data_IF_455444981593
#
_entry.id   IF_455444981593
#
_cell.length_a   1.000
_cell.length_b   1.000
_cell.length_c   1.000
_cell.angle_alpha   90.00
_cell.angle_beta   90.00
_cell.angle_gamma   90.00
#
_symmetry.space_group_name_H-M   'P 1'
#
loop_
_entity.id
_entity.type
_entity.pdbx_description
1 polymer ?
#
# COMPACT_ATOMS: atom_id res chain seq x y z
N UNK A 1 -22.42 -24.25 27.98
CA UNK A 1 -21.18 -24.28 26.98
C UNK A 1 -21.29 -23.47 26.06
N UNK A 2 -20.38 -21.76 26.51
CA UNK A 2 -20.57 -20.80 25.69
C UNK A 2 -19.70 -20.67 24.21
N UNK A 3 -20.45 -20.60 23.31
CA UNK A 3 -19.91 -20.87 21.83
C UNK A 3 -19.86 -19.30 21.66
N UNK A 4 -18.31 -18.87 21.83
CA UNK A 4 -17.79 -17.93 21.12
C UNK A 4 -18.08 -17.60 19.54
N UNK A 5 -18.29 -16.70 19.49
CA UNK A 5 -18.76 -16.26 18.04
C UNK A 5 -17.35 -16.58 17.23
N UNK A 6 -17.76 -17.38 16.16
CA UNK A 6 -16.22 -17.87 15.60
C UNK A 6 -16.24 -15.97 14.44
N UNK A 7 -14.83 -15.74 14.61
CA UNK A 7 -14.54 -14.16 14.17
C UNK A 7 -14.91 -13.89 13.10
N UNK A 8 -15.63 -13.37 12.07
CA UNK A 8 -16.08 -12.92 10.88
C UNK A 8 -14.91 -12.23 10.12
N UNK A 9 -15.29 -13.07 9.16
CA UNK A 9 -13.79 -12.68 8.27
C UNK A 9 -13.79 -11.18 8.05
N UNK A 10 -12.41 -10.57 8.16
CA UNK A 10 -12.47 -9.30 8.18
C UNK A 10 -12.81 -8.89 6.78
N UNK A 11 -13.81 -7.92 7.34
CA UNK A 11 -14.57 -7.27 6.09
C UNK A 11 -14.00 -6.54 4.99
N UNK A 12 -13.31 -7.71 3.50
CA UNK A 12 -12.90 -7.17 2.05
C UNK A 12 -13.36 -5.78 2.61
N UNK A 13 -14.25 -5.36 2.97
CA UNK A 13 -14.62 -3.82 2.50
C UNK A 13 -13.73 -2.91 3.53
N UNK A 14 -12.93 -3.70 4.49
CA UNK A 14 -11.96 -2.40 5.20
C UNK A 14 -10.56 -2.53 4.41
N UNK A 15 -10.70 -3.70 4.23
CA UNK A 15 -8.74 -3.45 3.09
C UNK A 15 -9.32 -2.44 2.17
N UNK A 16 -10.48 -2.53 1.52
CA UNK A 16 -10.95 -1.38 0.51
C UNK A 16 -10.69 -0.61 0.45
N UNK A 17 -10.99 -0.03 1.78
CA UNK A 17 -11.94 1.23 2.68
C UNK A 17 -10.61 2.15 3.00
N UNK A 18 -9.77 1.39 3.66
CA UNK A 18 -8.53 1.79 3.89
C UNK A 18 -7.62 2.30 2.92
N UNK A 19 -7.28 1.87 1.67
CA UNK A 19 -7.15 2.16 0.26
C UNK A 19 -7.65 3.46 -0.11
N UNK A 20 -9.17 3.44 0.02
CA UNK A 20 -9.69 4.36 -0.69
C UNK A 20 -9.94 5.53 0.02
N UNK A 21 -9.51 5.46 1.34
CA UNK A 21 -9.92 6.39 2.81
C UNK A 21 -8.50 7.05 2.78
N UNK A 22 -7.03 6.86 2.18
CA UNK A 22 -5.54 7.19 2.47
C UNK A 22 -5.88 7.75 0.50
N UNK A 23 -6.24 7.00 -0.21
CA UNK A 23 -6.52 8.10 -1.74
C UNK A 23 -7.86 8.98 -1.30
N UNK A 24 -8.26 8.61 -0.54
CA UNK A 24 -9.33 10.16 -0.31
C UNK A 24 -9.04 11.30 0.11
N UNK A 25 -8.23 10.97 1.56
CA UNK A 25 -7.35 11.58 1.95
C UNK A 25 -6.41 12.49 1.62
N UNK A 26 -5.94 11.98 0.54
CA UNK A 26 -4.78 12.47 -0.65
C UNK A 26 -5.60 13.80 -1.29
N UNK A 27 -6.79 13.77 -1.53
CA UNK A 27 -7.44 14.83 -3.00
C UNK A 27 -7.65 16.27 -1.65
N UNK A 28 -7.85 16.61 -0.74
CA UNK A 28 -7.94 17.77 -0.26
C UNK A 28 -5.87 18.50 0.25
N UNK A 29 -5.71 17.26 0.54
CA UNK A 29 -4.09 17.62 1.04
C UNK A 29 -3.47 17.78 -0.49
N UNK A 30 -3.28 17.39 -1.80
CA UNK A 30 -3.26 17.73 -2.98
C UNK A 30 -3.77 18.97 -3.35
N UNK A 31 -4.98 18.98 -3.01
CA UNK A 31 -5.94 20.43 -3.64
C UNK A 31 -5.57 21.68 -2.70
N UNK A 32 -5.08 21.84 -1.56
CA UNK A 32 -4.85 22.57 -0.42
C UNK A 32 -3.16 23.29 -0.40
N UNK A 33 -2.34 21.91 -0.55
CA UNK A 33 -1.03 22.46 -0.83
C UNK A 33 -0.36 23.02 -1.80
N UNK A 34 0.43 23.70 -1.18
CA UNK A 34 1.52 24.13 -1.65
C UNK A 34 2.95 23.96 -1.26
N UNK A 35 3.60 23.53 -2.05
CA UNK A 35 5.63 22.94 -1.34
C UNK A 35 5.95 24.11 -1.00
N UNK A 36 6.68 23.75 -0.02
CA UNK A 36 7.43 25.11 0.95
C UNK A 36 8.56 25.06 0.11
N UNK A 37 9.31 24.14 -0.56
CA UNK A 37 10.67 24.61 -1.25
C UNK A 37 9.92 24.76 -2.51
N UNK A 38 10.67 25.82 -3.52
CA UNK A 38 10.85 25.90 -4.63
C UNK A 38 10.58 24.68 -5.67
N UNK A 39 9.48 24.49 -6.81
CA UNK A 39 9.81 23.47 -7.24
C UNK A 39 11.57 23.15 -8.40
N UNK A 40 11.97 24.19 -8.64
CA UNK A 40 13.32 24.54 -9.06
C UNK A 40 14.51 23.81 -7.95
N UNK A 41 14.64 23.75 -6.74
CA UNK A 41 15.63 23.10 -6.07
C UNK A 41 15.80 21.44 -6.18
N UNK A 42 17.16 21.48 -5.98
CA UNK A 42 17.66 19.75 -5.85
C UNK A 42 16.93 18.71 -5.50
N UNK A 43 16.98 19.39 -4.01
CA UNK A 43 16.03 18.73 -3.02
C UNK A 43 14.63 18.02 -3.40
N UNK A 44 13.93 19.54 -3.71
CA UNK A 44 12.90 18.55 -4.58
C UNK A 44 12.29 17.79 -5.73
N UNK A 45 13.31 18.25 -6.61
CA UNK A 45 13.46 16.79 -7.57
C UNK A 45 13.93 16.14 -7.34
N UNK A 46 15.06 15.42 -5.89
CA UNK A 46 15.88 13.99 -5.34
C UNK A 46 14.38 13.55 -4.85
N UNK A 47 13.75 14.29 -4.07
CA UNK A 47 12.58 13.96 -3.50
C UNK A 47 11.41 13.44 -4.42
N UNK A 48 11.01 13.74 -5.61
CA UNK A 48 10.32 13.80 -6.57
C UNK A 48 10.74 12.62 -7.14
N UNK A 49 11.80 12.02 -7.49
CA UNK A 49 12.65 11.14 -8.32
C UNK A 49 12.37 10.02 -6.78
N UNK A 50 12.63 9.94 -5.56
CA UNK A 50 13.03 8.76 -4.48
C UNK A 50 11.20 8.48 -4.39
N UNK A 51 10.58 9.40 -4.72
CA UNK A 51 8.42 9.27 -4.13
C UNK A 51 8.11 8.54 -5.55
N UNK A 52 8.60 8.77 -6.99
CA UNK A 52 8.05 7.53 -7.67
C UNK A 52 9.02 6.48 -7.85
N UNK A 53 10.23 6.10 -7.39
CA UNK A 53 10.45 4.91 -7.85
C UNK A 53 10.03 4.03 -6.48
N UNK A 54 9.63 4.89 -5.08
CA UNK A 54 9.01 3.83 -4.12
C UNK A 54 7.40 3.41 -4.42
N UNK A 55 6.86 4.63 -5.22
CA UNK A 55 5.28 4.44 -6.10
C UNK A 55 5.48 2.93 -6.90
N UNK A 56 6.73 3.01 -7.74
CA UNK A 56 6.86 2.08 -8.59
C UNK A 56 6.86 0.55 -7.57
N UNK A 57 7.69 0.42 -6.33
CA UNK A 57 7.83 -0.42 -5.80
C UNK A 57 7.08 -1.07 -4.79
N UNK A 58 5.63 0.14 -4.91
CA UNK A 58 4.36 -0.42 -4.17
C UNK A 58 3.92 -0.56 -4.91
N UNK A 59 3.43 -0.72 -6.41
CA UNK A 59 2.89 -0.78 -7.66
C UNK A 59 3.05 -2.46 -7.63
N UNK A 60 4.28 -2.29 -8.13
CA UNK A 60 5.00 -3.84 -8.19
C UNK A 60 4.84 -4.94 -7.34
N UNK A 61 5.12 -4.67 -6.06
CA UNK A 61 5.12 -5.44 -5.02
C UNK A 61 3.31 -5.79 -4.45
N UNK A 62 2.86 -4.76 -4.97
CA UNK A 62 1.29 -5.12 -4.16
C UNK A 62 0.80 -6.04 -5.85
N UNK A 63 1.05 -5.86 -7.09
CA UNK A 63 1.00 -6.89 -8.30
C UNK A 63 1.60 -7.65 -7.81
N UNK A 64 2.54 -7.98 -7.27
CA UNK A 64 3.16 -10.16 -6.99
C UNK A 64 2.15 -10.16 -5.80
N UNK A 65 1.61 -9.63 -4.55
CA UNK A 65 1.11 -9.95 -3.97
C UNK A 65 -0.23 -10.52 -4.04
N UNK A 66 -0.90 -9.78 -4.98
CA UNK A 66 -2.02 -9.78 -5.53
C UNK A 66 -2.58 -11.28 -6.46
N UNK A 67 -0.80 -11.13 -7.39
CA UNK A 67 -0.86 -12.13 -8.05
C UNK A 67 -0.65 -13.28 -7.47
N UNK A 68 -0.48 -13.74 -6.60
CA UNK A 68 -0.07 -15.01 -5.28
C UNK A 68 -1.44 -14.89 -4.60
N UNK A 69 -1.81 -14.18 -4.33
CA UNK A 69 -3.27 -14.17 -3.31
C UNK A 69 -4.82 -14.43 -4.25
N UNK A 70 -4.70 -14.17 -5.50
CA UNK A 70 -5.67 -13.63 -6.71
C UNK A 70 -6.09 -14.91 -7.52
N UNK A 71 -6.51 -15.56 -6.77
CA UNK A 71 -7.16 -16.89 -7.45
C UNK A 71 -8.30 -17.86 -6.02
N UNK A 72 -7.54 -17.81 -5.09
CA UNK A 72 -7.77 -18.79 -3.82
C UNK A 72 -7.49 -18.57 -2.74
N UNK A 73 -8.15 -17.06 -2.45
CA UNK A 73 -8.29 -15.89 -1.29
C UNK A 73 -9.56 -16.51 -0.43
N UNK A 74 -9.19 -17.42 0.61
CA UNK A 74 -9.69 -17.83 1.17
C UNK A 74 -10.17 -19.36 1.27
N UNK A 75 -9.31 -20.07 0.13
CA UNK A 75 -10.04 -21.48 -0.30
C UNK A 75 -8.01 -22.07 0.60
N UNK A 76 -7.17 -21.67 0.08
CA UNK A 76 -6.02 -22.17 0.37
C UNK A 76 -5.07 -21.07 1.16
N UNK A 77 -4.06 -21.76 2.60
CA UNK A 77 -3.14 -20.65 2.66
C UNK A 77 -1.73 -20.15 1.97
N UNK A 78 -1.53 -19.56 1.68
CA UNK A 78 -0.81 -18.78 0.48
C UNK A 78 0.79 -18.81 1.05
N UNK A 79 2.10 -19.04 1.24
CA UNK A 79 2.58 -19.05 1.51
C UNK A 79 4.05 -18.90 0.87
N UNK A 80 3.99 -19.06 0.10
CA UNK A 80 5.17 -19.01 -1.40
C UNK A 80 5.03 -17.10 -1.71
N UNK A 81 6.53 -16.94 -2.67
CA UNK A 81 6.49 -15.80 -3.24
C UNK A 81 6.22 -14.61 -2.32
N UNK A 82 5.91 -13.96 -2.45
CA UNK A 82 5.74 -12.72 -1.26
C UNK A 82 5.25 -13.16 0.08
N UNK A 83 4.46 -13.66 -0.35
CA UNK A 83 4.27 -14.55 1.56
C UNK A 83 5.09 -15.02 1.54
N UNK A 84 6.24 -15.78 1.23
CA UNK A 84 7.08 -16.50 2.02
C UNK A 84 8.27 -15.52 3.07
N UNK A 85 8.51 -14.34 2.31
CA UNK A 85 9.06 -13.35 3.30
C UNK A 85 8.35 -12.49 4.32
N UNK A 86 6.78 -12.36 3.99
CA UNK A 86 6.45 -11.57 4.73
C UNK A 86 5.20 -11.88 4.71
N UNK A 87 4.34 -12.16 5.95
CA UNK A 87 2.50 -12.69 6.26
C UNK A 87 1.85 -11.96 5.47
N UNK A 88 2.53 -10.09 5.25
CA UNK A 88 1.83 -9.26 4.72
C UNK A 88 2.26 -8.36 3.92
N UNK A 89 2.49 -8.97 2.30
CA UNK A 89 3.19 -7.88 1.76
C UNK A 89 2.57 -6.97 0.95
N UNK A 90 1.27 -7.26 0.72
CA UNK A 90 0.64 -6.08 0.56
C UNK A 90 0.36 -5.01 0.92
N UNK A 91 0.24 -4.99 2.52
CA UNK A 91 0.41 -3.79 3.68
C UNK A 91 1.78 -3.56 3.93
N UNK A 92 3.02 -4.15 3.58
CA UNK A 92 4.27 -3.30 3.21
C UNK A 92 4.32 -2.29 1.99
N UNK A 93 3.90 -3.04 1.17
CA UNK A 93 4.01 -2.04 -0.14
C UNK A 93 3.22 -0.96 -0.18
N UNK A 94 1.98 -0.74 0.74
CA UNK A 94 0.54 -0.23 0.67
C UNK A 94 1.36 0.69 1.35
N UNK A 95 2.59 0.46 2.71
CA UNK A 95 3.01 1.90 3.30
C UNK A 95 3.74 2.33 2.92
N UNK A 96 4.51 1.64 1.86
CA UNK A 96 5.89 2.48 0.89
C UNK A 96 5.15 3.53 -0.18
N UNK A 97 3.97 2.71 -0.55
CA UNK A 97 3.23 3.94 -1.31
C UNK A 97 2.51 5.02 -0.44
N UNK A 98 2.53 4.76 0.71
CA UNK A 98 1.95 6.00 1.50
C UNK A 98 2.89 6.87 1.45
N UNK A 99 4.06 6.43 2.23
CA UNK A 99 5.56 6.95 2.19
C UNK A 99 6.01 8.15 0.54
N UNK A 100 5.79 7.16 -0.35
CA UNK A 100 5.92 7.90 -1.13
C UNK A 100 5.30 9.33 -2.13
N UNK A 101 4.30 8.94 -1.60
CA UNK A 101 3.41 10.04 -1.88
C UNK A 101 3.82 11.20 -1.04
N UNK A 102 4.18 11.56 0.26
CA UNK A 102 4.65 12.73 0.90
C UNK A 102 5.89 13.33 0.37
N UNK A 103 6.94 12.28 -0.33
CA UNK A 103 7.97 13.11 -0.77
C UNK A 103 7.84 13.71 -2.34
N UNK A 104 6.59 12.87 -3.16
CA UNK A 104 6.50 13.26 -4.41
C UNK A 104 5.58 15.37 -4.42
N UNK A 105 4.81 14.94 -2.89
CA UNK A 105 4.13 16.56 -1.96
C UNK A 105 5.62 17.49 -1.50
N UNK A 106 6.81 16.96 -1.35
CA UNK A 106 8.14 17.48 -1.50
C UNK A 106 7.91 17.99 0.36
N UNK A 107 6.86 16.91 0.88
CA UNK A 107 7.68 16.89 2.48
C UNK A 107 7.72 15.57 3.31
N UNK A 108 9.25 15.61 3.83
CA UNK A 108 9.52 14.74 4.30
C UNK A 108 8.73 14.25 5.84
N UNK A 109 7.90 15.33 6.21
CA UNK A 109 6.80 15.33 7.47
C UNK A 109 5.50 14.50 7.04
N UNK A 110 5.39 14.94 5.52
CA UNK A 110 4.10 13.94 5.23
C UNK A 110 4.36 12.68 4.87
N UNK A 111 5.78 12.71 4.42
CA UNK A 111 5.91 11.03 3.77
C UNK A 111 6.16 10.23 5.00
N UNK A 112 6.63 10.79 6.12
CA UNK A 112 6.26 9.72 7.56
C UNK A 112 5.44 9.91 8.07
N UNK A 113 4.71 10.98 8.37
CA UNK A 113 2.91 10.83 8.86
C UNK A 113 2.61 9.33 8.18
N UNK A 114 2.33 9.77 6.97
CA UNK A 114 1.40 8.89 5.82
C UNK A 114 2.15 7.49 5.90
N UNK A 115 3.28 7.47 5.71
CA UNK A 115 3.95 5.76 6.05
C UNK A 115 3.49 4.78 7.41
N UNK A 116 3.81 6.07 8.64
CA UNK A 116 3.80 5.93 10.02
C UNK A 116 2.14 5.45 10.03
N UNK A 117 1.24 6.27 9.90
CA UNK A 117 -0.19 6.28 10.16
C UNK A 117 -0.82 4.68 8.85
N UNK A 118 -0.01 4.71 8.10
CA UNK A 118 -0.67 3.59 7.27
C UNK A 118 -0.47 2.43 7.69
N UNK A 119 1.39 2.12 8.29
CA UNK A 119 2.02 1.20 8.53
C UNK A 119 1.57 0.92 10.52
N UNK A 120 0.78 1.60 10.92
CA UNK A 120 0.02 1.39 12.11
C UNK A 120 -1.51 1.22 12.07
N UNK A 121 -2.11 1.47 10.93
CA UNK A 121 -3.14 1.47 10.51
C UNK A 121 -3.27 -0.32 10.16
N UNK A 122 -2.26 -0.87 9.13
CA UNK A 122 -2.55 -2.10 8.52
C UNK A 122 -1.45 -3.33 9.55
N UNK A 123 -1.02 -2.55 10.31
CA UNK A 123 0.06 -3.62 11.26
C UNK A 123 -1.33 -4.34 12.18
N UNK A 124 -2.11 -3.23 12.69
CA UNK A 124 -3.23 -3.40 13.56
C UNK A 124 -4.37 -4.51 12.59
N UNK A 125 -4.74 -4.15 11.55
CA UNK A 125 -5.45 -4.88 10.68
C UNK A 125 -5.12 -6.19 10.48
N UNK A 126 -3.31 -6.50 10.09
CA UNK A 126 -2.68 -7.60 10.00
C UNK A 126 -2.72 -8.77 11.74
N UNK A 127 -3.18 -8.20 12.17
CA UNK A 127 -3.22 -9.39 13.68
C UNK A 127 -4.53 -9.52 14.04
N UNK A 128 -5.95 -8.47 13.67
CA UNK A 128 -7.19 -9.33 12.99
C UNK A 128 -7.14 -10.35 12.38
N UNK A 129 -6.88 -9.81 11.26
CA UNK A 129 -6.46 -11.17 9.81
C UNK A 129 -5.73 -12.28 10.92
N UNK A 130 -5.11 -12.34 10.98
CA UNK A 130 -3.85 -13.44 11.73
C UNK A 130 -4.52 -14.01 12.83
N UNK A 131 -5.74 -13.66 13.65
CA UNK A 131 -6.66 -14.56 14.50
C UNK A 131 -7.88 -15.49 13.75
N UNK A 132 -8.22 -14.53 12.54
CA UNK A 132 -9.02 -15.25 11.61
C UNK A 132 -8.79 -16.54 11.02
N UNK A 133 -7.15 -16.16 11.01
CA UNK A 133 -6.72 -17.55 9.90
C UNK A 133 -6.03 -18.80 10.70
N UNK A 134 -5.49 -18.15 11.93
CA UNK A 134 -6.05 -19.07 12.79
C UNK A 134 -6.78 -20.13 13.32
N UNK A 135 -7.84 -19.01 13.20
CA UNK A 135 -9.17 -19.85 13.70
C UNK A 135 -9.51 -20.53 12.52
N UNK A 136 -9.41 -20.18 11.09
CA UNK A 136 -9.78 -20.77 10.05
C UNK A 136 -9.08 -22.36 9.48
N UNK A 137 -7.23 -22.05 9.83
CA UNK A 137 -6.76 -23.02 9.05
C UNK A 137 -5.21 -23.67 10.71
N UNK A 138 -5.86 -23.62 12.05
CA UNK A 138 -5.39 -24.03 12.57
C UNK A 138 -3.99 -23.90 12.97
N UNK A 139 -3.35 -25.18 13.33
CA UNK A 139 -1.29 -25.40 13.13
C UNK A 139 -1.22 -25.62 11.76
N UNK A 140 -1.24 -25.33 11.00
CA UNK A 140 -0.89 -25.00 9.57
C UNK A 140 -0.46 -23.87 9.63
N UNK A 141 -1.29 -22.73 9.98
CA UNK A 141 -1.44 -21.22 10.20
C UNK A 141 -0.12 -20.91 11.44
N UNK A 142 -0.51 -21.85 12.59
CA UNK A 142 0.90 -21.42 13.12
C UNK A 142 2.12 -21.42 13.24
N UNK A 143 2.59 -22.49 12.35
CA UNK A 143 3.75 -23.26 12.13
C UNK A 143 4.56 -21.93 10.87
N UNK A 144 3.36 -21.38 9.69
CA UNK A 144 3.73 -20.94 9.16
C UNK A 144 4.08 -19.43 9.59
N UNK A 145 3.45 -18.79 10.73
CA UNK A 145 3.40 -17.93 11.59
C UNK A 145 4.63 -17.67 12.33
N UNK A 146 5.39 -18.50 13.15
CA UNK A 146 6.73 -19.05 13.27
C UNK A 146 7.65 -18.70 12.61
N UNK A 147 7.08 -18.97 11.31
CA UNK A 147 8.76 -18.96 10.28
C UNK A 147 8.64 -17.20 9.84
N UNK A 148 7.52 -17.12 9.33
CA UNK A 148 7.59 -15.76 8.39
C UNK A 148 7.09 -14.46 9.32
N UNK A 149 8.20 -12.98 9.34
CA UNK A 149 7.74 -12.12 10.37
C UNK A 149 6.32 -11.60 9.59
N UNK A 150 5.48 -10.72 10.18
CA UNK A 150 4.32 -10.28 9.67
C UNK A 150 3.89 -9.09 8.99
N UNK A 151 4.99 -8.22 9.32
CA UNK A 151 5.24 -6.87 8.49
C UNK A 151 6.24 -6.88 7.48
N UNK A 152 7.40 -6.53 8.35
CA UNK A 152 8.88 -6.34 7.61
C UNK A 152 9.08 -7.64 6.91
N UNK A 153 9.85 -7.44 5.57
CA UNK A 153 10.26 -8.86 4.96
C UNK A 153 11.57 -9.38 5.37
N UNK A 154 12.06 -10.91 5.57
CA UNK A 154 12.93 -11.53 5.33
C UNK A 154 13.08 -12.37 4.55
N UNK A 155 13.91 -11.81 3.43
CA UNK A 155 14.22 -12.34 2.29
C UNK A 155 15.12 -13.22 1.90
N UNK A 156 15.40 -14.13 3.08
CA UNK A 156 16.33 -15.02 3.18
C UNK A 156 15.08 -16.52 3.03
N UNK A 157 13.65 -16.14 3.40
CA UNK A 157 12.43 -16.88 3.47
C UNK A 157 12.34 -17.37 2.12
N UNK A 158 12.56 -16.70 1.12
CA UNK A 158 12.06 -16.90 -0.31
C UNK A 158 11.76 -17.85 -0.58
N UNK A 159 10.37 -18.39 -1.14
CA UNK A 159 10.18 -19.74 -1.68
C UNK A 159 9.66 -19.33 -2.55
N UNK A 160 9.84 -19.70 -4.16
CA UNK A 160 9.27 -19.74 -5.49
C UNK A 160 7.80 -20.73 -5.30
N UNK A 161 6.85 -20.47 -6.53
CA UNK A 161 5.91 -21.25 -6.37
C UNK A 161 6.37 -22.25 -7.95
N UNK A 162 6.83 -23.56 -7.90
CA UNK A 162 6.80 -24.12 -8.89
C UNK A 162 5.58 -24.22 -10.18
N UNK A 163 4.25 -23.92 -10.11
CA UNK A 163 3.15 -23.55 -10.77
C UNK A 163 2.58 -22.29 -10.56
N UNK A 164 2.40 -21.35 -10.90
CA UNK A 164 1.92 -19.63 -11.00
C UNK A 164 0.53 -20.59 -11.95
N UNK A 165 -0.75 -20.38 -10.85
CA UNK A 165 -2.17 -20.40 -11.74
C UNK A 165 -2.28 -18.88 -11.66
N UNK A 166 -2.28 -18.19 -12.37
CA UNK A 166 -3.06 -16.85 -11.88
C UNK A 166 -4.51 -16.13 -12.61
N UNK A 167 -5.44 -15.49 -11.99
CA UNK A 167 -6.53 -15.12 -12.68
C UNK A 167 -6.30 -13.75 -13.53
N UNK A 168 -6.44 -13.62 -14.70
CA UNK A 168 -6.51 -12.46 -15.69
C UNK A 168 -7.21 -11.66 -15.32
N UNK A 169 -8.31 -11.89 -15.37
CA UNK A 169 -9.70 -10.53 -15.07
C UNK A 169 -8.71 -10.32 -13.04
N UNK A 170 -8.07 -10.87 -12.33
CA UNK A 170 -7.66 -9.84 -11.11
C UNK A 170 -6.28 -9.22 -11.35
N UNK A 171 -5.63 -9.95 -12.27
CA UNK A 171 -4.33 -9.47 -12.91
C UNK A 171 -5.12 -7.45 -13.08
N UNK A 172 -5.81 -7.44 -14.21
CA UNK A 172 -6.25 -6.37 -15.13
C UNK A 172 -6.59 -5.47 -14.26
N UNK A 173 -8.03 -5.97 -13.01
CA UNK A 173 -8.27 -4.98 -12.09
C UNK A 173 -7.22 -4.64 -11.28
N UNK A 174 -6.27 -5.06 -10.75
CA UNK A 174 -5.27 -4.66 -9.71
C UNK A 174 -3.96 -3.99 -10.55
N UNK A 175 -4.04 -4.09 -12.07
CA UNK A 175 -3.05 -3.29 -12.83
C UNK A 175 -4.04 -1.83 -13.29
N UNK A 176 -4.93 -1.73 -13.57
CA UNK A 176 -5.61 -0.85 -13.71
C UNK A 176 -6.12 0.29 -12.38
N UNK A 177 -5.90 -0.73 -11.38
CA UNK A 177 -5.91 0.09 -9.85
C UNK A 177 -4.62 0.78 -9.44
N UNK A 178 -3.31 0.53 -10.19
CA UNK A 178 -1.82 0.81 -10.14
C UNK A 178 -2.13 2.32 -11.27
N UNK A 179 -2.43 1.86 -11.94
CA UNK A 179 -2.44 3.23 -13.31
C UNK A 179 -3.17 4.06 -12.80
N UNK A 180 -4.27 4.66 -11.70
CA UNK A 180 -5.00 5.51 -11.00
C UNK A 180 -3.75 6.10 -10.42
N UNK A 181 -2.97 5.51 -9.42
CA UNK A 181 -2.20 5.70 -8.84
C UNK A 181 -0.63 6.72 -9.60
N UNK A 182 -0.12 5.86 -10.64
CA UNK A 182 0.65 7.08 -11.89
C UNK A 182 -0.44 8.22 -12.55
N UNK A 183 -1.64 8.47 -12.33
CA UNK A 183 -2.53 9.66 -12.39
C UNK A 183 -1.97 10.29 -11.76
N UNK A 184 -1.48 10.53 -10.81
CA UNK A 184 -1.39 11.41 -9.68
C UNK A 184 0.24 12.45 -10.51
N UNK A 185 0.31 12.16 -10.89
CA UNK A 185 1.87 12.86 -11.21
C UNK A 185 1.10 13.56 -12.14
N UNK A 186 1.02 13.38 -13.72
CA UNK A 186 -0.17 14.42 -14.51
C UNK A 186 -1.19 15.58 -13.97
N UNK A 187 -1.65 14.83 -13.12
CA UNK A 187 -2.56 15.63 -12.26
C UNK A 187 -1.92 17.12 -11.38
N UNK A 188 -0.78 16.28 -11.08
CA UNK A 188 0.04 17.06 -10.26
C UNK A 188 0.41 18.34 -11.24
N UNK A 189 1.31 17.55 -12.09
CA UNK A 189 2.01 19.11 -13.25
C UNK A 189 0.79 19.59 -13.43
N UNK A 190 -0.65 19.48 -14.00
CA UNK A 190 -1.38 20.01 -14.47
C UNK A 190 -2.05 21.17 -13.51
N UNK A 191 -1.74 20.95 -12.29
CA UNK A 191 -1.79 21.47 -10.63
C UNK A 191 -1.42 22.49 -10.79
N UNK A 192 -0.19 22.23 -11.09
CA UNK A 192 1.34 23.35 -10.43
C UNK A 192 1.53 24.47 -12.13
N UNK A 193 1.23 24.15 -13.14
CA UNK A 193 1.32 24.67 -14.37
C UNK A 193 -0.54 25.78 -14.31
N UNK A 194 -1.49 25.16 -13.52
CA UNK A 194 -2.78 26.43 -13.52
C UNK A 194 -2.69 27.14 -12.44
N UNK A 195 -1.74 26.79 -11.67
CA UNK A 195 -1.23 27.92 -10.52
C UNK A 195 -0.33 29.30 -10.90
N UNK A 196 0.40 28.37 -11.51
CA UNK A 196 1.80 29.49 -12.16
C UNK A 196 1.14 30.22 -13.20
N UNK A 197 0.16 29.95 -13.90
CA UNK A 197 -0.82 30.74 -15.04
C UNK A 197 -1.74 31.65 -14.25
N UNK A 198 -1.72 31.68 -12.65
CA UNK A 198 -2.65 32.47 -12.10
C UNK A 198 -4.03 32.46 -12.19
N UNK A 199 -4.80 30.59 -12.59
CA UNK A 199 -6.22 30.29 -12.42
C UNK A 199 -6.87 29.92 -11.16
N UNK A 200 -5.53 29.71 -10.20
CA UNK A 200 -6.13 29.16 -8.80
C UNK A 200 -5.33 29.76 -7.98
N UNK A 201 -6.05 30.48 -7.01
CA UNK A 201 -4.91 31.12 -5.95
C UNK A 201 -4.42 29.97 -5.32
N UNK A 202 -3.34 29.86 -4.15
CA UNK A 202 -2.31 29.03 -3.62
C UNK A 202 -2.64 29.71 -2.17
N UNK A 203 -3.73 28.92 -1.64
CA UNK A 203 -3.77 29.52 -0.12
C UNK A 203 -3.18 28.61 1.34
N UNK A 204 -2.62 27.48 0.84
CA UNK A 204 -1.29 26.85 2.18
C UNK A 204 0.14 26.64 1.87
N UNK A 205 0.80 27.68 2.02
CA UNK A 205 2.57 26.57 2.06
C UNK A 205 3.03 25.13 3.24
N UNK A 206 3.26 24.21 2.65
CA UNK A 206 3.03 23.39 3.61
C UNK A 206 4.82 22.92 3.81
N UNK A 207 5.11 22.97 5.10
CA UNK A 207 6.38 22.71 5.78
C UNK A 207 7.01 21.85 5.34
#
# INVERSE_FOLDING_TARGET
MNTVPAPSPVNQIIRLRTIQFAVVSIIPIVAFSTSAWPTNSFIASMMTLVGQLLLAVCILGRLWSILYSGGRKNRELVMEGPYSVSRNPLYLFSTIGASAIGLILHSFILAASFGVACGVILSITSRREATYLETKFGAPYQDYARRVPAFWPDFRLYRERKEAVFNPAVLRKTFLHALYFLLVIPLMEIKQFLVQSGIIPSFFHLL
#
